data_IF_463415575800
#
_entry.id   IF_463415575800
#
_cell.length_a   1.000
_cell.length_b   1.000
_cell.length_c   1.000
_cell.angle_alpha   90.00
_cell.angle_beta   90.00
_cell.angle_gamma   90.00
#
_symmetry.space_group_name_H-M   'P 1'
#
loop_
_entity.id
_entity.type
_entity.pdbx_description
1 polymer ?
#
# COMPACT_ATOMS: atom_id res chain seq x y z
N UNK A 1 18.41 -6.95 -18.37
CA UNK A 1 17.21 -7.41 -18.86
C UNK A 1 17.27 -8.93 -19.05
N UNK A 2 18.45 -9.01 -20.39
CA UNK A 2 19.07 -10.74 -20.62
C UNK A 2 18.94 -11.88 -19.43
N UNK A 3 19.55 -11.56 -18.56
CA UNK A 3 19.05 -12.12 -17.54
C UNK A 3 17.66 -12.58 -17.04
N UNK A 4 16.82 -11.43 -17.18
CA UNK A 4 15.10 -11.75 -17.01
C UNK A 4 14.48 -12.95 -18.19
N UNK A 5 15.60 -12.64 -19.55
CA UNK A 5 14.43 -13.36 -20.12
C UNK A 5 15.42 -15.08 -20.87
N UNK A 6 16.05 -15.07 -19.31
CA UNK A 6 16.58 -16.57 -19.91
C UNK A 6 15.75 -17.64 -19.79
N UNK A 7 15.79 -18.53 -20.17
CA UNK A 7 14.75 -20.13 -20.16
C UNK A 7 15.39 -20.62 -18.20
N UNK A 8 14.09 -20.83 -17.55
CA UNK A 8 14.33 -21.20 -16.29
C UNK A 8 14.84 -22.75 -15.82
N UNK A 9 16.15 -23.11 -15.47
CA UNK A 9 16.64 -24.26 -15.75
C UNK A 9 15.99 -24.51 -14.43
N UNK A 10 15.08 -25.86 -14.11
CA UNK A 10 14.73 -26.70 -12.56
C UNK A 10 13.48 -27.24 -12.94
N UNK A 11 13.11 -27.45 -11.23
CA UNK A 11 11.95 -28.59 -11.42
C UNK A 11 10.67 -27.64 -12.13
N UNK A 12 9.58 -28.22 -11.90
CA UNK A 12 8.30 -27.14 -11.92
C UNK A 12 7.89 -25.89 -11.06
N UNK A 13 8.22 -26.45 -9.89
CA UNK A 13 8.02 -25.38 -8.85
C UNK A 13 9.21 -24.00 -8.59
N UNK A 14 10.24 -24.69 -9.21
CA UNK A 14 11.09 -23.64 -8.92
C UNK A 14 11.30 -22.55 -9.91
N UNK A 15 10.37 -22.94 -11.55
CA UNK A 15 10.38 -22.45 -12.74
C UNK A 15 8.89 -21.54 -12.62
N UNK A 16 7.72 -21.94 -11.70
CA UNK A 16 6.59 -21.11 -11.48
C UNK A 16 7.08 -19.97 -10.23
N UNK A 17 7.53 -20.62 -9.41
CA UNK A 17 8.80 -19.36 -8.10
C UNK A 17 8.94 -18.79 -9.43
N UNK A 18 9.87 -18.72 -10.21
CA UNK A 18 10.54 -17.75 -10.70
C UNK A 18 9.90 -16.74 -11.43
N UNK A 19 9.47 -17.42 -12.24
CA UNK A 19 8.17 -16.29 -13.01
C UNK A 19 7.46 -15.88 -12.25
N UNK A 20 6.11 -16.17 -11.31
CA UNK A 20 5.42 -15.58 -10.89
C UNK A 20 5.94 -14.64 -10.36
N UNK A 21 7.54 -14.79 -9.31
CA UNK A 21 8.45 -13.66 -8.57
C UNK A 21 8.85 -12.73 -9.45
N UNK A 22 9.10 -13.26 -10.83
CA UNK A 22 9.21 -11.59 -11.83
C UNK A 22 8.22 -10.80 -11.86
N UNK A 23 6.98 -11.05 -11.79
CA UNK A 23 5.83 -10.27 -11.70
C UNK A 23 5.31 -9.58 -10.52
N UNK A 24 5.15 -10.54 -9.81
CA UNK A 24 5.02 -9.81 -8.59
C UNK A 24 5.95 -8.37 -7.93
N UNK A 25 7.41 -9.09 -8.21
CA UNK A 25 8.75 -8.45 -7.36
C UNK A 25 8.53 -6.88 -7.32
N UNK A 26 8.10 -6.39 -8.54
CA UNK A 26 7.85 -4.80 -8.50
C UNK A 26 6.90 -4.23 -8.01
N UNK A 27 5.41 -5.06 -8.08
CA UNK A 27 4.35 -4.27 -7.02
C UNK A 27 4.74 -4.81 -5.70
N UNK A 28 5.02 -5.82 -4.97
CA UNK A 28 5.59 -5.56 -3.48
C UNK A 28 6.70 -4.47 -3.13
N UNK A 29 7.74 -4.40 -4.26
CA UNK A 29 8.80 -3.98 -3.98
C UNK A 29 8.17 -2.21 -3.66
N UNK A 30 6.94 -1.63 -4.28
CA UNK A 30 6.33 -0.52 -4.67
C UNK A 30 5.27 -0.55 -3.35
N UNK A 31 4.59 -1.76 -3.28
CA UNK A 31 4.22 -1.32 -2.01
C UNK A 31 4.82 -1.21 -0.56
N UNK A 32 5.82 -2.10 -0.48
CA UNK A 32 6.49 -2.17 0.78
C UNK A 32 7.71 -0.89 0.89
N UNK A 33 8.14 -0.15 0.08
CA UNK A 33 8.36 1.32 0.11
C UNK A 33 7.29 2.33 0.18
N UNK A 34 6.06 2.30 -0.26
CA UNK A 34 5.17 3.45 0.08
C UNK A 34 4.46 2.83 1.27
N UNK A 35 4.11 1.26 1.68
CA UNK A 35 4.03 1.41 3.19
C UNK A 35 5.26 1.57 4.37
N UNK A 36 6.74 1.47 3.98
CA UNK A 36 7.06 2.13 4.91
C UNK A 36 7.34 3.79 4.83
N UNK A 37 7.09 3.93 4.04
CA UNK A 37 7.24 5.82 4.38
C UNK A 37 6.16 6.32 4.73
N UNK A 38 4.36 5.76 4.85
CA UNK A 38 3.41 5.71 5.31
C UNK A 38 3.74 5.38 6.98
N UNK A 39 4.05 4.30 7.09
CA UNK A 39 4.48 4.19 8.62
C UNK A 39 5.67 4.55 9.49
N UNK A 40 6.44 5.43 8.53
CA UNK A 40 7.30 6.44 9.19
C UNK A 40 6.47 8.12 9.81
N UNK A 41 5.64 7.86 8.82
CA UNK A 41 4.19 9.39 8.79
C UNK A 41 3.78 8.59 9.91
N UNK A 42 2.91 7.55 10.23
CA UNK A 42 2.36 7.37 11.54
C UNK A 42 3.08 7.34 12.45
N UNK A 43 4.27 7.13 12.69
CA UNK A 43 5.43 6.89 13.89
C UNK A 43 5.56 9.06 13.94
N UNK A 44 5.26 9.56 13.07
CA UNK A 44 5.97 11.28 13.23
C UNK A 44 7.26 11.39 13.12
N UNK A 45 8.16 10.39 12.19
CA UNK A 45 9.12 10.53 11.59
C UNK A 45 9.32 11.14 10.84
N UNK A 46 8.71 10.97 9.72
CA UNK A 46 8.58 12.33 8.49
C UNK A 46 7.36 13.15 8.77
N UNK A 47 7.10 14.46 8.22
CA UNK A 47 6.21 14.62 8.18
C UNK A 47 4.99 14.58 7.35
N UNK A 48 3.59 14.12 8.00
CA UNK A 48 2.46 13.98 7.22
C UNK A 48 1.58 14.99 6.44
N UNK A 49 1.93 16.06 6.78
CA UNK A 49 1.67 17.11 6.54
C UNK A 49 0.22 17.33 7.14
N UNK A 50 -0.59 16.33 8.34
CA UNK A 50 -1.74 16.43 8.78
C UNK A 50 -1.60 17.26 9.91
N UNK A 51 -0.98 18.51 10.48
CA UNK A 51 -0.57 19.21 11.40
C UNK A 51 -1.29 20.67 10.76
N UNK A 52 -1.39 20.45 9.55
CA UNK A 52 -2.42 21.69 9.05
C UNK A 52 -3.95 21.55 8.06
N UNK A 53 -4.75 20.83 9.55
CA UNK A 53 -6.17 21.28 9.18
C UNK A 53 -6.36 22.57 9.85
N UNK A 54 -7.57 23.11 8.72
CA UNK A 54 -7.94 24.55 9.25
C UNK A 54 -8.14 24.40 10.39
N UNK A 55 -8.66 25.91 11.21
CA UNK A 55 -8.92 25.73 12.72
C UNK A 55 -10.59 25.93 12.53
N UNK A 56 -11.45 24.76 13.35
CA UNK A 56 -12.55 25.16 12.98
C UNK A 56 -12.77 26.29 13.54
N UNK A 57 -13.94 26.95 13.15
CA UNK A 57 -14.52 28.36 12.96
C UNK A 57 -15.23 28.71 14.24
N UNK A 58 -14.95 29.71 14.87
CA UNK A 58 -15.35 30.43 16.03
C UNK A 58 -16.82 30.99 16.09
N UNK A 59 -16.95 31.41 14.63
CA UNK A 59 -18.63 32.21 14.23
C UNK A 59 -19.06 31.39 13.40
N UNK A 60 -20.21 30.85 13.63
CA UNK A 60 -20.94 29.89 12.56
C UNK A 60 -22.47 30.94 12.70
N UNK A 61 -23.20 31.52 10.99
CA UNK A 61 -24.04 32.26 11.37
C UNK A 61 -25.57 31.28 12.03
N UNK A 62 -25.48 29.94 11.76
CA UNK A 62 -26.25 29.45 12.78
C UNK A 62 -27.42 29.20 11.81
N UNK A 63 -28.03 27.89 12.40
CA UNK A 63 -29.36 28.23 11.49
C UNK A 63 -29.92 26.59 10.97
N UNK A 64 -30.36 25.89 9.95
CA UNK A 64 -30.70 25.19 9.54
C UNK A 64 -29.52 24.82 8.45
N UNK A 65 -29.24 23.46 8.41
CA UNK A 65 -28.05 23.29 6.90
C UNK A 65 -29.47 23.24 5.76
N UNK A 66 -28.66 24.26 5.08
CA UNK A 66 -28.76 24.46 3.58
C UNK A 66 -28.56 23.26 2.53
N UNK A 67 -29.05 22.63 1.57
CA UNK A 67 -28.72 21.93 0.79
C UNK A 67 -27.72 22.15 -0.37
N UNK A 68 -27.32 21.11 -0.01
CA UNK A 68 -25.47 21.16 -1.04
C UNK A 68 -25.54 22.08 -2.42
N UNK A 69 -26.81 21.49 -2.87
CA UNK A 69 -26.83 22.34 -4.59
C UNK A 69 -26.85 24.10 -4.31
N UNK A 70 -27.34 24.37 -2.46
CA UNK A 70 -27.51 25.72 -2.59
C UNK A 70 -26.26 26.65 -2.06
N UNK A 71 -25.39 25.80 -1.85
CA UNK A 71 -23.53 26.11 -1.01
C UNK A 71 -22.87 26.48 -2.17
N UNK A 72 -22.89 28.12 -2.43
CA UNK A 72 -22.23 28.63 -2.88
C UNK A 72 -20.09 28.27 -2.94
N UNK A 73 -19.78 27.68 -1.86
CA UNK A 73 -18.18 27.10 -1.83
C UNK A 73 -17.95 25.96 -2.76
N UNK A 74 -19.37 25.02 -2.17
CA UNK A 74 -19.41 24.15 -2.99
C UNK A 74 -19.88 23.20 -4.53
N UNK A 75 -20.55 24.31 -4.56
CA UNK A 75 -20.56 24.87 -6.50
C UNK A 75 -19.80 25.37 -7.17
N UNK A 76 -18.67 26.03 -6.44
CA UNK A 76 -17.45 26.33 -6.88
C UNK A 76 -16.55 25.53 -6.99
N UNK A 77 -16.42 24.35 -6.42
CA UNK A 77 -15.87 23.56 -6.10
C UNK A 77 -15.47 22.20 -7.74
N UNK A 78 -14.69 22.03 -8.20
CA UNK A 78 -14.33 21.01 -8.97
C UNK A 78 -14.61 19.55 -8.59
N UNK A 79 -15.46 18.57 -8.93
CA UNK A 79 -16.29 17.53 -8.55
C UNK A 79 -14.84 16.28 -8.46
N UNK A 80 -13.77 16.91 -9.27
CA UNK A 80 -12.96 15.94 -10.09
C UNK A 80 -11.86 16.45 -8.72
N UNK A 81 -11.63 17.36 -8.12
CA UNK A 81 -10.94 17.85 -7.06
C UNK A 81 -11.62 17.36 -5.13
N UNK A 82 -12.80 16.81 -5.56
CA UNK A 82 -13.40 16.66 -4.42
C UNK A 82 -13.16 15.52 -3.74
N UNK A 83 -12.40 14.57 -2.31
CA UNK A 83 -12.31 14.20 -1.94
C UNK A 83 -13.36 13.64 -0.86
N UNK A 84 -13.69 14.44 -0.47
CA UNK A 84 -14.56 14.07 1.01
C UNK A 84 -15.34 15.55 1.25
N UNK A 85 -16.94 15.65 1.55
CA UNK A 85 -17.59 15.52 1.97
C UNK A 85 -18.23 15.40 3.03
N UNK A 86 -18.24 16.26 4.22
CA UNK A 86 -18.59 15.72 5.91
C UNK A 86 -20.05 16.56 6.07
N UNK A 87 -20.99 16.05 5.90
CA UNK A 87 -22.36 16.57 6.52
C UNK A 87 -22.53 16.97 7.45
N UNK A 88 -22.99 18.16 8.52
CA UNK A 88 -23.11 19.05 9.42
C UNK A 88 -24.25 17.91 10.13
N UNK A 89 -23.99 17.42 11.49
CA UNK A 89 -25.17 16.94 12.19
C UNK A 89 -26.01 17.63 12.23
N UNK A 90 -27.28 16.93 12.54
CA UNK A 90 -28.61 17.30 11.97
C UNK A 90 -29.22 18.41 12.91
N UNK A 91 -29.22 18.24 14.24
CA UNK A 91 -29.24 18.42 15.66
C UNK A 91 -28.48 19.53 16.43
N UNK A 92 -27.53 20.27 15.51
CA UNK A 92 -26.32 21.35 15.99
C UNK A 92 -26.56 21.80 14.78
N UNK A 93 -26.99 23.24 15.72
CA UNK A 93 -26.98 24.94 14.61
C UNK A 93 -25.27 25.39 14.40
N UNK A 94 -24.64 24.82 15.47
CA UNK A 94 -23.05 25.50 15.25
C UNK A 94 -22.31 24.25 14.33
N UNK A 95 -22.75 23.02 13.42
CA UNK A 95 -22.04 22.67 12.86
C UNK A 95 -21.68 22.86 12.03
N UNK A 96 -20.79 22.51 10.72
CA UNK A 96 -20.56 23.07 9.56
C UNK A 96 -20.12 21.80 8.43
N UNK A 97 -20.68 22.17 7.27
CA UNK A 97 -19.71 21.21 6.03
C UNK A 97 -18.28 21.48 6.13
N UNK A 98 -18.06 20.20 6.26
CA UNK A 98 -16.39 19.73 5.66
C UNK A 98 -15.87 19.63 4.87
N UNK A 99 -15.16 20.03 3.94
CA UNK A 99 -14.69 19.73 2.71
C UNK A 99 -13.25 19.78 2.70
N UNK A 100 -13.09 18.55 1.95
CA UNK A 100 -11.61 17.93 1.65
C UNK A 100 -11.28 17.50 -0.27
N UNK A 101 -10.16 18.31 -0.40
CA UNK A 101 -10.27 18.67 -1.45
C UNK A 101 -8.87 18.02 -1.75
N UNK A 102 -8.62 17.57 -3.10
CA UNK A 102 -7.06 17.26 -3.54
C UNK A 102 -5.83 18.74 -2.99
N UNK A 103 -6.49 19.91 -3.09
CA UNK A 103 -5.86 21.33 -2.85
C UNK A 103 -5.96 21.56 -1.48
N UNK A 104 -6.61 21.30 -0.57
CA UNK A 104 -6.93 21.88 0.81
C UNK A 104 -8.30 21.51 1.16
N UNK A 105 -7.97 22.01 2.82
CA UNK A 105 -9.74 21.16 3.17
C UNK A 105 -10.08 22.88 3.66
N UNK A 106 -11.62 22.37 3.94
CA UNK A 106 -11.88 23.70 3.95
C UNK A 106 -13.66 23.10 4.86
N UNK A 107 -14.02 24.95 5.68
CA UNK A 107 -15.10 24.71 6.65
C UNK A 107 -15.92 25.74 5.70
N UNK A 108 -17.64 25.00 5.61
CA UNK A 108 -18.62 25.85 4.65
C UNK A 108 -19.68 25.87 5.63
N UNK A 109 -20.15 27.53 6.49
CA UNK A 109 -21.21 27.31 6.71
C UNK A 109 -22.47 26.66 6.57
N UNK A 110 -23.26 26.04 7.38
CA UNK A 110 -24.38 25.22 6.35
C UNK A 110 -25.70 26.01 6.87
N UNK A 111 -25.37 27.25 7.04
CA UNK A 111 -26.55 28.35 6.96
C UNK A 111 -27.09 28.84 5.80
N UNK A 112 -25.46 29.54 5.59
CA UNK A 112 -25.53 31.17 3.99
C UNK A 112 -24.39 30.03 2.97
N UNK A 113 -24.07 28.70 3.15
CA UNK A 113 -22.82 28.16 2.36
C UNK A 113 -21.62 29.15 2.23
N UNK A 114 -20.89 30.12 3.33
CA UNK A 114 -20.01 30.85 3.34
C UNK A 114 -18.93 29.52 3.21
N UNK A 115 -17.81 29.94 2.70
CA UNK A 115 -16.21 29.57 3.30
C UNK A 115 -15.71 30.75 4.70
N UNK A 116 -16.09 29.58 5.94
CA UNK A 116 -15.42 30.01 7.02
C UNK A 116 -14.22 29.98 7.34
N UNK A 117 -13.61 29.05 6.70
CA UNK A 117 -12.09 28.98 6.89
C UNK A 117 -11.22 27.29 5.97
N UNK A 118 -10.32 27.96 5.12
CA UNK A 118 -9.07 26.92 4.64
C UNK A 118 -8.05 27.31 4.52
N UNK A 119 -7.32 25.72 4.33
CA UNK A 119 -5.84 25.47 4.61
C UNK A 119 -5.62 24.98 3.34
N UNK A 120 -4.78 25.58 2.73
CA UNK A 120 -4.02 24.61 1.56
C UNK A 120 -3.35 23.58 1.96
N UNK A 121 -3.20 22.58 1.18
CA UNK A 121 -2.36 21.56 0.88
C UNK A 121 -0.61 21.91 1.32
N UNK A 122 0.30 21.68 2.32
CA UNK A 122 1.33 22.22 2.34
C UNK A 122 1.56 20.45 0.95
N UNK A 123 3.42 21.02 1.13
CA UNK A 123 4.08 20.12 0.01
C UNK A 123 4.36 18.71 0.93
N UNK A 124 4.58 18.56 2.04
CA UNK A 124 4.44 17.58 2.92
C UNK A 124 3.32 16.88 2.88
N UNK A 125 2.27 17.61 2.84
CA UNK A 125 0.54 16.46 2.50
C UNK A 125 0.53 15.86 1.42
N UNK A 126 0.76 16.67 -0.10
CA UNK A 126 0.44 16.27 -0.96
C UNK A 126 1.76 15.38 -1.42
N UNK A 127 2.67 15.45 -1.30
CA UNK A 127 3.36 13.90 -0.95
C UNK A 127 2.72 12.36 -0.47
N UNK A 128 2.52 12.55 0.69
CA UNK A 128 1.95 11.95 1.67
C UNK A 128 0.56 11.45 0.67
N UNK A 129 -0.81 12.26 0.61
CA UNK A 129 -1.41 11.63 -0.61
C UNK A 129 -0.94 11.06 -1.87
N UNK A 130 0.17 11.32 -2.26
CA UNK A 130 0.44 11.00 -3.92
C UNK A 130 1.34 9.28 -3.40
N UNK A 131 1.93 8.67 -1.97
CA UNK A 131 2.34 8.14 -1.68
C UNK A 131 0.91 6.82 -1.56
N UNK A 132 -0.01 7.70 -0.52
CA UNK A 132 -1.33 6.86 -0.40
C UNK A 132 -1.92 6.13 -1.47
N UNK A 133 -2.10 6.87 -2.47
CA UNK A 133 -2.22 6.79 -3.63
C UNK A 133 -1.83 5.37 -4.58
N UNK A 134 -1.03 5.81 -4.56
CA UNK A 134 0.38 4.59 -4.81
C UNK A 134 0.15 3.43 -4.08
N UNK A 135 0.03 3.17 -2.86
CA UNK A 135 -0.27 2.21 -1.82
C UNK A 135 -1.30 1.61 -1.88
N UNK A 136 -2.49 2.34 -1.97
CA UNK A 136 -3.86 1.80 -2.40
C UNK A 136 -4.36 1.65 -3.69
N UNK A 137 -3.93 2.34 -4.50
CA UNK A 137 -4.54 2.43 -5.62
C UNK A 137 -5.94 3.30 -5.71
N UNK A 138 -6.20 4.08 -4.83
CA UNK A 138 -7.20 5.27 -4.83
C UNK A 138 -7.34 6.06 -5.47
N UNK A 139 -8.26 6.09 -6.60
CA UNK A 139 -8.23 6.74 -7.91
C UNK A 139 -7.64 6.65 -9.09
N UNK A 140 -6.75 5.34 -8.77
CA UNK A 140 -5.80 4.82 -9.83
C UNK A 140 -6.62 3.04 -10.08
N UNK A 141 -7.79 3.27 -10.22
CA UNK A 141 -8.70 1.59 -10.39
C UNK A 141 -7.50 0.57 -10.77
N UNK A 142 -7.14 0.75 -12.17
CA UNK A 142 -6.21 0.05 -13.20
C UNK A 142 -5.38 -0.52 -11.72
N UNK A 143 -4.25 0.32 -10.73
CA UNK A 143 -3.26 0.40 -10.08
C UNK A 143 -3.97 -0.35 -9.12
N UNK A 144 -5.00 -0.38 -7.93
CA UNK A 144 -5.67 -1.12 -7.37
C UNK A 144 -5.60 -2.53 -7.83
N UNK A 145 -6.08 -2.44 -9.33
CA UNK A 145 -6.27 -3.59 -9.81
C UNK A 145 -5.00 -4.40 -9.92
N UNK A 146 -4.03 -4.08 -10.25
CA UNK A 146 -2.91 -4.88 -10.28
C UNK A 146 -2.09 -4.88 -9.20
N UNK A 147 -2.14 -4.11 -8.11
CA UNK A 147 -2.00 -4.68 -7.07
C UNK A 147 -2.73 -5.61 -6.18
N UNK A 148 -3.75 -5.54 -6.54
CA UNK A 148 -4.91 -6.92 -6.26
C UNK A 148 -4.24 -8.22 -6.70
N UNK A 149 -3.93 -8.27 -7.91
CA UNK A 149 -3.64 -9.41 -8.65
C UNK A 149 -2.41 -9.96 -8.41
N UNK A 150 -1.40 -8.70 -8.06
CA UNK A 150 -0.02 -9.03 -7.90
C UNK A 150 -0.20 -9.75 -6.06
N UNK A 151 -1.05 -9.52 -5.16
CA UNK A 151 -0.86 -9.72 -3.99
C UNK A 151 -1.43 -11.53 -4.35
N UNK A 152 -2.50 -11.86 -5.34
CA UNK A 152 -2.74 -13.17 -5.26
C UNK A 152 -1.23 -14.12 -5.86
N UNK A 153 -0.63 -13.30 -6.37
CA UNK A 153 1.00 -14.28 -6.26
C UNK A 153 1.26 -14.62 -5.04
N UNK A 154 1.20 -13.93 -4.08
CA UNK A 154 2.04 -14.06 -2.77
C UNK A 154 1.78 -15.41 -2.15
N UNK A 155 0.87 -15.92 -1.87
CA UNK A 155 0.24 -17.03 -1.45
C UNK A 155 1.09 -18.25 -2.62
N UNK A 156 1.34 -18.27 -4.03
CA UNK A 156 1.38 -19.22 -5.08
C UNK A 156 3.29 -18.89 -4.44
N UNK A 157 3.84 -18.07 -4.68
CA UNK A 157 5.33 -18.10 -3.86
C UNK A 157 5.90 -18.36 -3.00
N UNK A 158 4.95 -18.14 -2.01
CA UNK A 158 5.14 -18.98 -0.54
C UNK A 158 4.62 -20.01 -0.62
N UNK A 159 3.63 -20.78 -1.57
CA UNK A 159 3.64 -22.60 -1.71
C UNK A 159 5.32 -23.25 -2.55
N UNK A 160 5.25 -22.42 -3.68
CA UNK A 160 6.27 -22.82 -4.44
C UNK A 160 7.38 -22.92 -3.99
N UNK A 161 7.87 -22.06 -3.12
CA UNK A 161 8.98 -21.90 -2.24
C UNK A 161 9.19 -22.61 -1.00
N UNK A 162 8.18 -22.96 -0.82
CA UNK A 162 8.21 -24.23 0.58
C UNK A 162 8.12 -25.41 0.08
N UNK A 163 7.91 -25.65 -0.94
CA UNK A 163 7.75 -27.22 -2.13
C UNK A 163 9.19 -27.34 -2.44
N UNK A 164 9.70 -26.48 -3.07
CA UNK A 164 11.55 -26.24 -3.91
C UNK A 164 12.10 -26.70 -2.35
N UNK A 165 12.33 -26.33 -1.10
CA UNK A 165 13.05 -25.97 -0.15
C UNK A 165 12.52 -27.50 0.48
N UNK A 166 11.70 -27.95 0.64
CA UNK A 166 11.18 -29.32 0.73
C UNK A 166 11.62 -30.35 0.02
N UNK A 167 11.95 -30.68 -1.25
CA UNK A 167 12.50 -31.14 -2.48
C UNK A 167 13.49 -31.26 -2.25
N UNK A 168 14.65 -29.90 -1.63
CA UNK A 168 16.34 -29.88 -1.81
C UNK A 168 16.43 -30.60 -0.84
N UNK A 169 15.48 -30.47 0.59
CA UNK A 169 15.72 -31.15 1.80
C UNK A 169 16.36 -33.08 1.61
N UNK A 170 15.14 -33.24 0.83
CA UNK A 170 15.58 -34.43 0.60
C UNK A 170 15.85 -35.42 -0.24
N UNK A 171 16.59 -34.39 -1.11
CA UNK A 171 17.61 -34.73 -2.34
C UNK A 171 18.74 -34.60 -1.81
N UNK A 172 19.43 -33.86 -0.77
CA UNK A 172 20.67 -34.10 -0.11
C UNK A 172 20.88 -35.44 0.16
N UNK A 173 21.71 -36.27 -0.53
CA UNK A 173 22.63 -37.40 -0.08
C UNK A 173 23.13 -37.53 1.59
N UNK A 174 22.30 -38.49 2.15
CA UNK A 174 22.81 -38.88 3.49
C UNK A 174 24.23 -39.12 3.44
N UNK A 175 25.21 -37.99 3.23
CA UNK A 175 26.83 -38.65 2.82
C UNK A 175 27.48 -39.25 4.46
N UNK A 176 26.82 -39.66 5.48
CA UNK A 176 27.09 -40.20 6.37
C UNK A 176 27.15 -41.57 6.85
N UNK A 177 27.28 -42.63 5.99
CA UNK A 177 27.09 -44.07 5.92
C UNK A 177 27.80 -44.93 4.66
N UNK A 178 29.02 -43.74 3.81
CA UNK A 178 29.86 -45.10 3.26
C UNK A 178 31.79 -44.76 3.36
N UNK A 179 31.67 -44.00 4.55
CA UNK A 179 33.22 -43.67 4.33
C UNK A 179 33.62 -44.62 4.97
N UNK A 180 32.59 -45.28 5.95
CA UNK A 180 33.13 -46.48 7.31
C UNK A 180 33.07 -47.48 6.61
N UNK A 181 31.97 -48.17 5.92
CA UNK A 181 32.39 -49.04 5.37
C UNK A 181 33.78 -49.31 4.06
N UNK A 182 33.60 -48.42 2.84
CA UNK A 182 35.30 -48.47 2.42
C UNK A 182 36.42 -48.48 3.34
N UNK A 183 36.17 -48.21 4.41
CA UNK A 183 37.89 -47.92 5.42
C UNK A 183 37.81 -49.71 5.79
N UNK A 184 37.07 -50.23 6.13
CA UNK A 184 36.89 -51.58 6.46
C UNK A 184 36.94 -52.20 5.34
N UNK A 185 36.63 -52.45 4.19
CA UNK A 185 37.34 -53.14 2.91
C UNK A 185 38.73 -53.19 2.54
N UNK A 186 39.07 -52.06 3.03
CA UNK A 186 40.68 -51.89 2.34
C UNK A 186 41.65 -52.76 3.70
N UNK A 187 41.55 -52.83 4.97
CA UNK A 187 42.39 -53.44 6.08
C UNK A 187 42.52 -54.77 6.00
N UNK A 188 41.17 -55.36 5.36
CA UNK A 188 41.41 -56.81 5.39
C UNK A 188 41.61 -57.39 4.03
N UNK A 189 42.57 -56.63 2.90
CA UNK A 189 43.23 -57.32 1.84
C UNK A 189 44.95 -56.93 1.71
N UNK A 190 45.21 -56.11 3.60
CA UNK A 190 46.28 -55.65 3.63
C UNK A 190 47.18 -56.83 4.31
N UNK A 191 46.53 -57.59 4.71
CA UNK A 191 46.86 -58.56 6.57
C UNK A 191 46.83 -60.18 5.41
N UNK A 192 46.43 -60.52 3.93
CA UNK A 192 47.33 -61.95 3.80
C UNK A 192 48.65 -61.82 2.87
#
# INVERSE_FOLDING_TARGET
>A
WRQIAQPLRGGVNQRWHAQVGRWVLPALLLSALTGIYMSAATFALVPDGMQSEPQFPSRQAGGPAQPVTALAALLATDLNDLRELVYPHPSDPSDVYSLRTNQGDAYVDQATGALLSYQAHGVARRIYEQVYQLHTGEGLWWLGLLLGICALGVPVLGATGALTWWERRQSMPRMVGNSAAQSADTIILVGS
#
